data_IF_811101231402
#
_entry.id   IF_811101231402
#
_cell.length_a   1.000
_cell.length_b   1.000
_cell.length_c   1.000
_cell.angle_alpha   90.00
_cell.angle_beta   90.00
_cell.angle_gamma   90.00
#
_symmetry.space_group_name_H-M   'P 1'
#
loop_
_entity.id
_entity.type
_entity.pdbx_description
1 polymer ?
#
# COMPACT_ATOMS: atom_id res chain seq x y z
N UNK A 1 -16.03 10.71 32.90
CA UNK A 1 -15.04 10.19 32.14
C UNK A 1 -15.28 10.54 30.77
N UNK A 2 -13.67 11.38 30.11
CA UNK A 2 -13.59 11.43 29.12
C UNK A 2 -14.03 11.18 27.68
N UNK A 3 -14.72 11.15 26.81
CA UNK A 3 -15.05 10.49 25.86
C UNK A 3 -14.33 10.41 24.91
N UNK A 4 -13.61 9.07 24.05
CA UNK A 4 -12.28 8.75 23.71
C UNK A 4 -12.36 10.24 22.07
N UNK A 5 -11.04 10.65 22.07
CA UNK A 5 -10.63 11.24 21.03
C UNK A 5 -10.76 10.42 19.96
N UNK A 6 -11.11 10.68 19.15
CA UNK A 6 -11.36 10.18 17.07
C UNK A 6 -10.33 10.72 16.45
N UNK A 7 -8.94 9.89 17.24
CA UNK A 7 -7.90 10.64 17.11
C UNK A 7 -6.97 10.99 15.77
N UNK A 8 -7.67 10.60 14.34
CA UNK A 8 -6.54 10.97 13.49
C UNK A 8 -8.11 11.23 12.21
N UNK A 9 -7.91 12.53 11.93
CA UNK A 9 -8.71 12.99 10.83
C UNK A 9 -8.62 11.75 9.66
N UNK A 10 -9.57 11.18 8.87
CA UNK A 10 -9.98 10.23 7.96
C UNK A 10 -9.23 11.36 7.03
N UNK A 11 -8.16 10.80 6.12
CA UNK A 11 -8.06 11.74 4.77
C UNK A 11 -8.02 10.75 3.54
N UNK A 12 -9.42 11.31 2.67
CA UNK A 12 -10.08 10.60 1.19
C UNK A 12 -8.74 10.93 0.45
N UNK A 13 -8.39 9.01 -0.18
CA UNK A 13 -7.63 9.32 -1.26
C UNK A 13 -8.48 9.08 -2.56
N UNK A 14 -8.23 9.32 -2.97
CA UNK A 14 -8.54 9.87 -4.64
C UNK A 14 -7.76 9.33 -5.55
N UNK A 15 -7.98 8.36 -6.09
CA UNK A 15 -6.79 7.72 -7.31
C UNK A 15 -7.35 8.73 -8.67
N UNK A 16 -6.17 8.69 -9.72
CA UNK A 16 -7.18 9.29 -10.73
C UNK A 16 -7.86 8.54 -11.45
N UNK A 17 -8.18 7.12 -11.36
CA UNK A 17 -9.26 5.90 -11.98
C UNK A 17 -9.51 4.94 -11.12
N UNK A 18 -10.70 4.90 -10.72
CA UNK A 18 -11.44 3.95 -10.06
C UNK A 18 -10.41 2.34 -10.17
N UNK A 19 -10.66 2.01 -11.77
CA UNK A 19 -9.76 0.70 -11.56
C UNK A 19 -8.44 0.40 -10.81
N UNK A 20 -7.49 1.75 -11.42
CA UNK A 20 -6.19 1.63 -10.12
C UNK A 20 -6.23 1.40 -9.12
N UNK A 21 -7.31 2.22 -8.30
CA UNK A 21 -7.83 1.83 -7.05
C UNK A 21 -7.75 0.09 -6.61
N UNK A 22 -8.98 -0.11 -7.30
CA UNK A 22 -9.07 -1.43 -7.21
C UNK A 22 -7.98 -2.80 -7.26
N UNK A 23 -6.76 -1.95 -8.37
CA UNK A 23 -5.96 -3.13 -8.73
C UNK A 23 -4.95 -2.99 -7.45
N UNK A 24 -4.43 -2.08 -7.42
CA UNK A 24 -3.90 -2.00 -6.04
C UNK A 24 -4.19 -2.44 -4.71
N UNK A 25 -5.40 -2.46 -4.41
CA UNK A 25 -6.13 -2.86 -3.55
C UNK A 25 -5.82 -4.51 -3.19
N UNK A 26 -6.34 -5.34 -4.68
CA UNK A 26 -5.94 -6.31 -4.74
C UNK A 26 -4.38 -6.71 -4.27
N UNK A 27 -3.68 -5.98 -4.95
CA UNK A 27 -1.86 -6.06 -5.21
C UNK A 27 -1.68 -5.92 -3.71
N UNK A 28 -1.89 -4.91 -2.91
CA UNK A 28 -1.90 -5.26 -1.29
C UNK A 28 -2.19 -6.02 -1.02
N UNK A 29 -3.10 -6.84 -0.82
CA UNK A 29 -4.13 -8.02 -0.33
C UNK A 29 -3.37 -9.64 -0.53
N UNK A 30 -2.77 -9.17 -2.15
CA UNK A 30 -1.80 -10.06 -2.11
C UNK A 30 -0.45 -10.29 -1.43
N UNK A 31 -0.25 -9.41 -0.91
CA UNK A 31 1.07 -9.67 0.03
C UNK A 31 0.62 -10.01 1.40
N UNK A 32 -0.74 -9.71 1.67
CA UNK A 32 -0.87 -9.44 3.14
C UNK A 32 -1.02 -8.61 3.60
N UNK A 33 -1.47 -7.68 2.72
CA UNK A 33 -1.53 -6.17 3.23
C UNK A 33 -2.41 -5.51 3.49
N UNK A 34 -3.17 -4.10 3.01
CA UNK A 34 -4.41 -3.13 2.89
C UNK A 34 -3.43 -2.06 2.56
N UNK A 35 -4.39 -1.36 1.61
CA UNK A 35 -4.37 -0.37 1.27
C UNK A 35 -3.54 0.78 2.14
N UNK A 36 -4.59 1.32 3.16
CA UNK A 36 -3.81 2.05 4.00
C UNK A 36 -2.69 1.87 5.15
N UNK A 37 -2.42 0.44 5.05
CA UNK A 37 -0.85 0.29 5.09
C UNK A 37 0.12 0.66 4.10
N UNK A 38 -0.19 0.12 3.05
CA UNK A 38 0.38 0.51 1.77
C UNK A 38 1.02 2.02 1.55
N UNK A 39 0.04 2.70 1.49
CA UNK A 39 -0.10 4.43 1.74
C UNK A 39 0.61 4.80 2.58
N UNK A 40 0.50 4.30 4.02
CA UNK A 40 1.65 4.89 5.35
C UNK A 40 3.05 4.50 5.15
N UNK A 41 2.82 3.05 4.22
CA UNK A 41 4.67 2.63 4.23
C UNK A 41 5.26 3.44 3.42
N UNK A 42 4.82 3.81 2.12
CA UNK A 42 4.83 4.81 1.01
C UNK A 42 5.31 6.31 1.95
N UNK A 43 4.30 6.41 2.47
CA UNK A 43 4.67 8.52 2.88
C UNK A 43 5.71 8.31 3.69
N UNK A 44 5.93 7.24 4.55
CA UNK A 44 7.26 6.80 5.54
C UNK A 44 8.58 6.98 5.21
N UNK A 45 8.77 6.23 3.69
CA UNK A 45 9.60 6.25 2.76
C UNK A 45 9.72 7.37 2.57
N UNK A 46 8.95 8.18 1.87
CA UNK A 46 9.00 9.23 1.20
C UNK A 46 9.71 10.80 2.04
N UNK A 47 9.03 9.98 3.52
CA UNK A 47 9.32 11.22 4.63
C UNK A 47 11.19 11.17 4.73
N UNK A 48 11.63 9.63 4.52
CA UNK A 48 13.08 9.01 4.80
C UNK A 48 12.92 8.68 6.58
N UNK A 49 11.58 8.44 6.59
CA UNK A 49 11.39 7.91 7.73
C UNK A 49 11.87 6.39 7.96
N UNK A 50 11.70 5.29 6.99
CA UNK A 50 12.66 3.89 6.85
C UNK A 50 13.00 4.59 4.82
N UNK A 51 14.12 3.69 4.75
CA UNK A 51 14.30 3.23 3.41
C UNK A 51 13.71 2.01 2.90
N UNK A 52 12.45 1.25 3.68
CA UNK A 52 12.01 0.21 3.14
C UNK A 52 11.04 0.43 1.94
N UNK A 53 10.28 -0.07 0.77
CA UNK A 53 9.64 0.31 0.38
C UNK A 53 8.46 -0.95 0.89
N UNK A 54 7.39 -0.42 0.41
CA UNK A 54 5.75 -1.40 0.65
C UNK A 54 6.21 -2.55 -0.05
N UNK A 55 5.86 -4.12 0.12
CA UNK A 55 6.19 -4.93 -0.49
C UNK A 55 5.18 -5.37 -1.75
N UNK A 56 6.03 -5.73 -2.96
CA UNK A 56 4.69 -5.63 -4.46
C UNK A 56 4.74 -7.12 -4.78
N UNK A 57 3.47 -7.49 -5.01
CA UNK A 57 3.21 -8.86 -5.61
C UNK A 57 4.00 -9.11 -6.81
N UNK A 58 4.93 -10.44 -6.83
CA UNK A 58 5.69 -10.58 -7.87
C UNK A 58 4.76 -10.19 -9.27
N UNK A 59 5.99 -10.05 -10.50
CA UNK A 59 4.41 -9.49 -11.71
C UNK A 59 4.16 -11.00 -12.08
N UNK A 60 3.08 -10.98 -13.14
CA UNK A 60 2.80 -12.31 -13.51
C UNK A 60 3.59 -12.44 -14.59
N UNK A 61 4.91 -13.95 -14.28
CA UNK A 61 5.69 -13.86 -14.96
C UNK A 61 7.03 -13.68 -14.59
N UNK A 62 7.14 -13.59 -13.31
CA UNK A 62 8.55 -13.26 -12.58
C UNK A 62 9.23 -14.37 -11.85
N UNK A 63 8.10 -15.44 -12.07
CA UNK A 63 8.92 -16.63 -11.32
C UNK A 63 9.29 -18.02 -12.99
N UNK A 64 9.27 -17.19 -13.69
CA UNK A 64 10.24 -18.24 -14.94
C UNK A 64 11.40 -16.94 -15.35
N UNK A 65 12.27 -17.52 -14.66
CA UNK A 65 13.55 -17.01 -15.05
C UNK A 65 14.25 -18.36 -16.26
N UNK A 66 14.25 -18.06 -17.39
CA UNK A 66 14.57 -19.21 -18.18
C UNK A 66 16.31 -18.64 -17.38
N UNK A 67 16.96 -19.36 -16.69
CA UNK A 67 18.43 -19.87 -16.42
C UNK A 67 18.97 -20.25 -18.02
N UNK A 68 19.92 -19.03 -18.49
CA UNK A 68 20.40 -19.42 -19.55
C UNK A 68 21.92 -19.17 -19.26
#
# INVERSE_FOLDING_TARGET
>A
MPHGVHRKQARTYRPDSPELYERAKEAAAAVGSDMNSHLNAFLRWLTRETDELPPRPPAPGAGESPES
#
